data_IF_673297888156
#
_entry.id   IF_673297888156
#
_cell.length_a   1.000
_cell.length_b   1.000
_cell.length_c   1.000
_cell.angle_alpha   90.00
_cell.angle_beta   90.00
_cell.angle_gamma   90.00
#
_symmetry.space_group_name_H-M   'P 1'
#
loop_
_entity.id
_entity.type
_entity.pdbx_description
1 polymer ?
#
# COMPACT_ATOMS: atom_id res chain seq x y z
N UNK A 1 -25.85 -37.51 2.53
CA UNK A 1 -25.84 -36.85 1.45
C UNK A 1 -25.13 -36.28 0.23
N UNK A 2 -25.33 -36.45 -0.98
CA UNK A 2 -24.57 -37.03 -2.17
C UNK A 2 -24.00 -35.52 -2.43
N UNK A 3 -22.76 -35.61 -2.59
CA UNK A 3 -21.68 -34.05 -3.17
C UNK A 3 -22.02 -34.34 -4.47
N UNK A 4 -22.52 -32.90 -5.07
CA UNK A 4 -22.95 -32.78 -6.94
C UNK A 4 -21.63 -32.20 -7.41
N UNK A 5 -20.33 -32.65 -8.13
CA UNK A 5 -19.50 -32.00 -8.75
C UNK A 5 -19.81 -31.85 -9.94
N UNK A 6 -19.75 -30.18 -10.27
CA UNK A 6 -19.94 -29.33 -11.06
C UNK A 6 -18.59 -29.39 -12.40
N UNK A 7 -18.26 -30.08 -13.08
CA UNK A 7 -17.31 -29.63 -13.75
C UNK A 7 -16.85 -28.25 -14.50
N UNK A 8 -15.89 -27.86 -13.84
CA UNK A 8 -15.76 -26.51 -14.84
C UNK A 8 -14.84 -26.46 -16.37
N UNK A 9 -15.70 -26.36 -17.53
CA UNK A 9 -15.41 -26.83 -18.76
C UNK A 9 -14.22 -25.53 -19.23
N UNK A 10 -12.97 -25.74 -19.22
CA UNK A 10 -12.00 -24.58 -19.81
C UNK A 10 -12.31 -24.84 -21.59
N UNK A 11 -12.41 -23.57 -21.86
CA UNK A 11 -12.35 -23.46 -23.56
C UNK A 11 -11.25 -22.95 -23.40
N UNK A 12 -9.90 -23.42 -24.46
CA UNK A 12 -8.90 -23.14 -24.67
C UNK A 12 -9.48 -22.25 -26.33
N UNK A 13 -9.13 -20.87 -26.62
CA UNK A 13 -9.36 -20.43 -27.31
C UNK A 13 -7.47 -20.30 -28.38
N UNK A 14 -7.89 -21.38 -29.39
CA UNK A 14 -6.17 -21.48 -30.40
C UNK A 14 -7.04 -19.99 -31.48
N UNK A 15 -5.59 -19.36 -31.30
CA UNK A 15 -5.46 -18.23 -32.60
C UNK A 15 -4.55 -18.48 -33.18
N UNK A 16 -4.36 -19.03 -34.33
CA UNK A 16 -3.62 -18.80 -35.62
C UNK A 16 -2.96 -17.78 -36.42
N UNK A 17 -2.12 -17.72 -36.36
CA UNK A 17 -0.93 -16.35 -36.80
C UNK A 17 -0.69 -16.85 -37.82
N UNK A 18 -1.58 -16.10 -39.12
CA UNK A 18 -1.02 -16.64 -40.86
C UNK A 18 0.13 -15.83 -40.77
N UNK A 19 1.46 -16.34 -41.17
CA UNK A 19 2.51 -15.42 -41.67
C UNK A 19 2.54 -15.26 -43.23
N UNK A 20 2.99 -13.94 -43.23
CA UNK A 20 3.45 -13.10 -44.01
C UNK A 20 4.82 -12.93 -44.63
N UNK A 21 5.48 -13.98 -45.19
CA UNK A 21 6.66 -13.46 -45.69
C UNK A 21 6.93 -12.41 -46.79
N UNK A 22 7.48 -11.43 -46.82
CA UNK A 22 8.35 -10.97 -47.74
C UNK A 22 9.73 -9.77 -47.70
N UNK A 23 10.28 -10.61 -48.25
CA UNK A 23 11.51 -10.34 -48.27
C UNK A 23 11.96 -8.82 -49.50
N UNK A 24 12.83 -7.83 -48.68
CA UNK A 24 13.68 -7.20 -49.44
C UNK A 24 14.49 -6.10 -48.39
N UNK A 25 15.92 -6.28 -48.64
CA UNK A 25 16.49 -5.58 -47.79
C UNK A 25 17.03 -4.15 -48.32
N UNK A 26 16.95 -3.05 -47.37
CA UNK A 26 18.23 -2.23 -47.36
C UNK A 26 18.89 -2.01 -46.44
N UNK A 27 20.39 -1.43 -45.92
CA UNK A 27 20.74 -0.75 -44.89
C UNK A 27 20.27 0.44 -44.39
N UNK A 28 19.48 0.66 -43.07
CA UNK A 28 19.46 1.60 -42.25
C UNK A 28 19.92 1.38 -40.85
N UNK A 29 20.72 2.65 -40.31
CA UNK A 29 21.05 2.28 -38.86
C UNK A 29 19.92 2.01 -37.94
N UNK A 30 19.35 1.28 -37.36
CA UNK A 30 18.12 0.57 -36.41
C UNK A 30 18.37 1.33 -35.35
N UNK A 31 17.75 2.21 -35.26
CA UNK A 31 17.45 2.58 -33.37
C UNK A 31 16.41 1.75 -32.74
N UNK A 32 16.47 0.64 -32.64
CA UNK A 32 15.69 -0.09 -32.25
C UNK A 32 14.94 0.70 -31.02
N UNK A 33 13.44 0.88 -31.51
CA UNK A 33 12.66 1.34 -30.39
C UNK A 33 12.31 0.05 -29.60
N UNK A 34 12.84 -0.02 -28.51
CA UNK A 34 12.16 -1.05 -27.62
C UNK A 34 11.00 -1.35 -27.23
N UNK A 35 10.45 -2.13 -28.04
CA UNK A 35 8.93 -2.39 -27.78
C UNK A 35 8.30 -2.56 -26.12
N UNK A 36 7.92 -1.17 -25.86
CA UNK A 36 7.75 -0.93 -24.54
C UNK A 36 7.06 -2.05 -23.79
N UNK A 37 7.31 -2.87 -23.20
CA UNK A 37 6.40 -3.93 -23.01
C UNK A 37 5.53 -3.77 -21.84
N UNK A 38 3.97 -4.07 -21.74
CA UNK A 38 3.26 -3.49 -21.33
C UNK A 38 3.45 -4.33 -19.90
N UNK A 39 3.17 -3.42 -18.92
CA UNK A 39 2.88 -3.64 -17.05
C UNK A 39 2.17 -5.12 -17.13
N UNK A 40 2.53 -6.09 -16.80
CA UNK A 40 1.29 -6.86 -16.19
C UNK A 40 2.06 -7.16 -14.59
N UNK A 41 1.27 -8.07 -14.97
CA UNK A 41 0.93 -8.91 -12.47
C UNK A 41 0.45 -10.10 -12.62
N UNK A 42 0.80 -10.61 -12.03
CA UNK A 42 0.25 -12.47 -11.55
C UNK A 42 -0.21 -12.23 -10.24
N UNK A 43 -1.22 -12.91 -9.73
CA UNK A 43 -1.94 -12.96 -8.30
C UNK A 43 -1.32 -14.08 -7.69
N UNK A 44 -0.64 -13.76 -6.53
CA UNK A 44 0.00 -15.02 -6.07
C UNK A 44 -1.03 -14.87 -4.68
N UNK A 45 -1.75 -16.37 -3.86
CA UNK A 45 -2.02 -16.26 -2.54
C UNK A 45 -1.87 -17.36 -1.90
N UNK A 46 -1.10 -17.09 -0.60
CA UNK A 46 -1.05 -18.23 0.42
C UNK A 46 -1.31 -17.81 2.09
N UNK A 47 -2.08 -19.72 1.59
CA UNK A 47 -3.52 -19.45 3.41
C UNK A 47 -2.29 -20.37 4.04
N UNK A 48 -2.81 -20.18 5.58
CA UNK A 48 -2.20 -21.21 6.55
C UNK A 48 -3.32 -20.80 7.66
N UNK A 49 -3.29 -21.95 8.35
CA UNK A 49 -4.65 -21.86 9.25
C UNK A 49 -4.73 -23.73 9.96
N UNK A 50 -4.96 -23.03 11.21
CA UNK A 50 -4.93 -23.97 12.24
C UNK A 50 -5.83 -23.11 13.64
N UNK A 51 -5.87 -23.99 14.71
CA UNK A 51 -6.58 -23.86 15.81
C UNK A 51 -5.67 -22.57 16.67
N UNK A 52 -3.89 -22.24 16.20
CA UNK A 52 -3.05 -21.13 16.98
C UNK A 52 -3.20 -19.72 15.77
N UNK A 53 -3.09 -20.20 14.68
CA UNK A 53 -2.88 -19.00 14.10
C UNK A 53 -4.06 -19.31 12.51
N UNK A 54 -4.01 -18.30 12.22
CA UNK A 54 -4.48 -18.10 10.47
C UNK A 54 -4.13 -16.81 10.14
N UNK A 55 -2.91 -17.42 9.00
CA UNK A 55 -2.36 -16.20 7.83
C UNK A 55 -2.97 -16.42 6.17
N UNK A 56 -3.44 -15.16 5.91
CA UNK A 56 -3.75 -14.93 4.48
C UNK A 56 -3.00 -13.96 4.38
N UNK A 57 -2.29 -14.25 2.89
CA UNK A 57 -1.86 -13.54 2.16
C UNK A 57 -2.03 -13.55 0.41
N UNK A 58 -1.94 -12.00 0.38
CA UNK A 58 -2.43 -12.30 -1.34
C UNK A 58 -1.60 -11.04 -2.17
N UNK A 59 -1.02 -11.21 -3.02
CA UNK A 59 0.02 -10.22 -3.72
C UNK A 59 -0.37 -10.04 -5.21
N UNK A 60 -0.53 -8.51 -5.88
CA UNK A 60 -0.42 -8.55 -7.20
C UNK A 60 0.65 -8.89 -7.94
N UNK A 61 2.00 -9.63 -8.05
CA UNK A 61 3.28 -9.36 -8.15
C UNK A 61 3.58 -9.35 -9.62
N UNK A 62 4.51 -8.03 -10.16
CA UNK A 62 4.93 -7.41 -11.15
C UNK A 62 5.40 -8.35 -11.90
N UNK A 63 5.40 -8.97 -12.76
CA UNK A 63 5.87 -9.66 -13.81
C UNK A 63 6.37 -9.62 -14.95
N UNK A 64 5.84 -8.56 -15.51
CA UNK A 64 6.46 -7.95 -17.02
C UNK A 64 6.56 -6.22 -16.98
N UNK A 65 7.21 -5.81 -17.79
CA UNK A 65 6.94 -3.91 -17.64
C UNK A 65 8.49 -3.57 -17.76
N UNK A 66 8.35 -1.82 -17.48
CA UNK A 66 10.05 -1.57 -17.76
C UNK A 66 10.71 -2.37 -16.49
N UNK A 67 11.87 -2.81 -16.72
CA UNK A 67 12.55 -3.12 -15.67
C UNK A 67 12.73 -2.48 -14.43
N UNK A 68 12.93 -1.22 -14.34
CA UNK A 68 13.65 -0.23 -13.20
C UNK A 68 11.93 -0.61 -12.08
N UNK A 69 10.47 -0.26 -13.14
CA UNK A 69 9.73 -0.21 -12.97
C UNK A 69 9.20 -1.63 -11.51
N UNK A 70 9.42 -2.55 -12.68
CA UNK A 70 8.93 -4.28 -12.19
C UNK A 70 10.04 -4.30 -10.94
N UNK A 71 11.41 -3.83 -10.73
CA UNK A 71 12.20 -3.79 -9.63
C UNK A 71 11.86 -2.77 -8.44
N UNK A 72 11.33 -1.86 -8.61
CA UNK A 72 10.92 -0.96 -8.13
C UNK A 72 9.50 -1.30 -6.98
N UNK A 73 8.60 -2.12 -7.67
CA UNK A 73 7.56 -2.58 -7.11
C UNK A 73 7.87 -3.99 -6.48
N UNK A 74 8.76 -4.70 -6.74
CA UNK A 74 9.23 -6.04 -6.09
C UNK A 74 9.73 -5.53 -4.66
N UNK A 75 10.48 -4.22 -4.75
CA UNK A 75 11.15 -4.40 -3.88
C UNK A 75 10.24 -3.54 -2.70
N UNK A 76 9.10 -2.64 -2.92
CA UNK A 76 8.71 -1.84 -2.27
C UNK A 76 7.27 -3.28 -1.69
N UNK A 77 7.45 -4.34 -2.49
CA UNK A 77 6.38 -5.67 -1.60
C UNK A 77 6.94 -6.39 -0.99
N UNK A 78 8.49 -6.56 -1.02
CA UNK A 78 9.49 -7.11 -0.12
C UNK A 78 9.38 -6.41 1.33
N UNK A 79 9.06 -5.38 0.91
CA UNK A 79 9.35 -3.92 2.69
C UNK A 79 7.64 -4.00 3.12
N UNK A 80 6.70 -4.14 2.54
CA UNK A 80 5.28 -4.65 2.86
C UNK A 80 5.21 -5.50 3.59
N UNK A 81 5.82 -6.86 2.87
CA UNK A 81 5.29 -8.16 3.29
C UNK A 81 6.52 -8.39 4.52
N UNK A 82 8.15 -7.68 4.65
CA UNK A 82 8.67 -8.25 6.14
C UNK A 82 8.25 -7.04 7.40
N UNK A 83 7.36 -6.09 7.01
CA UNK A 83 7.07 -4.97 7.68
C UNK A 83 5.74 -5.61 8.63
N UNK A 84 5.15 -6.51 8.16
CA UNK A 84 3.77 -6.99 8.53
C UNK A 84 4.03 -8.31 9.96
N UNK A 85 5.24 -8.79 10.12
CA UNK A 85 6.16 -9.23 11.08
C UNK A 85 6.26 -8.41 12.05
N UNK A 86 6.11 -8.89 13.50
CA UNK A 86 6.73 -8.13 14.74
C UNK A 86 7.90 -9.07 15.27
N UNK A 87 9.13 -8.07 14.67
CA UNK A 87 10.34 -8.45 15.00
C UNK A 87 10.88 -7.78 15.89
N UNK A 88 11.07 -8.41 17.08
CA UNK A 88 12.31 -7.68 18.02
C UNK A 88 13.96 -7.49 17.23
N UNK A 89 13.58 -6.23 17.11
CA UNK A 89 15.09 -5.86 16.26
C UNK A 89 14.65 -5.08 15.32
N UNK A 90 15.73 -4.61 14.17
CA UNK A 90 15.61 -4.30 12.79
C UNK A 90 15.79 -5.49 12.32
N UNK A 91 15.03 -5.88 11.67
CA UNK A 91 15.08 -7.33 10.62
C UNK A 91 16.09 -6.78 9.97
N UNK A 92 17.26 -7.65 8.75
CA UNK A 92 17.77 -7.53 7.68
C UNK A 92 17.21 -7.72 6.20
N UNK A 93 16.77 -6.52 6.03
CA UNK A 93 15.75 -6.69 4.46
C UNK A 93 16.28 -7.80 3.62
N UNK A 94 15.35 -8.27 3.19
CA UNK A 94 15.46 -9.63 2.03
C UNK A 94 15.04 -9.27 1.01
N UNK A 95 15.62 -9.10 0.17
CA UNK A 95 14.56 -8.62 -1.63
C UNK A 95 14.40 -10.00 -2.21
N UNK A 96 13.27 -10.50 -2.58
CA UNK A 96 13.13 -11.62 -4.04
C UNK A 96 12.55 -11.39 -4.85
N UNK A 97 13.17 -11.66 -6.15
CA UNK A 97 12.94 -11.49 -7.45
C UNK A 97 11.25 -12.75 -7.90
N UNK A 98 11.37 -13.68 -7.37
CA UNK A 98 10.35 -14.28 -7.32
C UNK A 98 9.28 -14.42 -6.00
N UNK A 99 7.84 -14.41 -6.49
CA UNK A 99 6.68 -13.27 -5.67
C UNK A 99 6.09 -14.64 -4.71
N UNK A 100 6.18 -15.73 -5.41
CA UNK A 100 5.99 -16.70 -4.61
C UNK A 100 6.95 -17.60 -3.25
N UNK A 101 7.77 -17.13 -3.44
CA UNK A 101 9.41 -17.13 -2.42
C UNK A 101 8.93 -15.92 -1.21
N UNK A 102 8.11 -14.93 -1.98
CA UNK A 102 8.92 -13.96 -0.86
C UNK A 102 7.22 -14.36 0.23
N UNK A 103 5.88 -14.77 -0.81
CA UNK A 103 4.94 -14.86 0.36
C UNK A 103 5.26 -15.83 0.89
N UNK A 104 5.54 -17.10 0.78
CA UNK A 104 5.59 -18.48 1.74
C UNK A 104 6.71 -18.11 2.30
N UNK A 105 8.03 -17.29 2.68
CA UNK A 105 8.65 -16.38 3.53
C UNK A 105 7.66 -16.06 4.62
N UNK A 106 6.62 -14.87 3.84
CA UNK A 106 6.18 -14.35 5.14
C UNK A 106 5.20 -15.00 6.07
N UNK A 107 4.64 -16.21 5.11
CA UNK A 107 3.66 -17.42 5.57
C UNK A 107 4.42 -17.64 6.71
N UNK A 108 5.23 -18.39 6.35
CA UNK A 108 5.81 -19.39 7.06
C UNK A 108 6.74 -18.74 8.58
N UNK A 109 7.25 -17.33 8.05
CA UNK A 109 7.76 -16.61 8.95
C UNK A 109 6.13 -16.41 10.50
N UNK A 110 4.83 -15.79 9.58
CA UNK A 110 4.11 -14.89 10.72
C UNK A 110 3.63 -16.02 11.77
N UNK A 111 3.25 -17.45 10.87
CA UNK A 111 2.97 -18.95 11.54
C UNK A 111 3.96 -19.40 12.54
N UNK A 112 5.27 -19.04 12.75
CA UNK A 112 5.90 -19.58 13.78
C UNK A 112 5.87 -18.51 14.99
N UNK A 113 5.81 -16.98 14.37
CA UNK A 113 5.33 -16.22 15.38
C UNK A 113 4.37 -16.37 16.05
N UNK A 114 3.40 -16.07 15.76
CA UNK A 114 1.76 -16.28 15.75
C UNK A 114 1.45 -17.62 16.78
N UNK A 115 2.32 -18.33 16.67
CA UNK A 115 1.75 -20.01 17.28
C UNK A 115 2.99 -20.17 18.78
N UNK A 116 4.14 -18.97 17.67
CA UNK A 116 5.22 -19.13 20.20
C UNK A 116 4.07 -17.88 20.47
N UNK A 117 3.58 -17.12 19.80
CA UNK A 117 2.84 -15.59 21.34
C UNK A 117 1.67 -16.49 21.57
N UNK A 118 1.06 -17.51 20.50
CA UNK A 118 -0.50 -17.76 21.21
C UNK A 118 -0.66 -18.99 22.21
N UNK A 119 0.71 -19.35 22.05
CA UNK A 119 1.24 -20.26 23.30
C UNK A 119 1.73 -20.22 24.95
N UNK A 120 2.72 -18.99 24.46
CA UNK A 120 2.91 -17.89 25.48
C UNK A 120 1.50 -17.75 26.17
N UNK A 121 0.87 -17.06 25.27
CA UNK A 121 -0.78 -16.07 25.99
C UNK A 121 -1.26 -17.37 26.47
N UNK A 122 -1.43 -18.20 26.69
CA UNK A 122 -1.92 -19.71 26.58
C UNK A 122 -1.73 -20.18 28.22
N UNK A 123 0.40 -20.45 28.08
CA UNK A 123 0.88 -20.62 29.73
C UNK A 123 0.63 -19.55 30.00
N UNK A 124 0.96 -18.69 30.17
CA UNK A 124 -0.04 -17.12 31.43
C UNK A 124 -1.09 -17.06 31.53
N UNK A 125 -2.02 -18.22 30.76
CA UNK A 125 -3.54 -17.78 31.43
C UNK A 125 -4.42 -16.54 30.99
N UNK A 126 -3.45 -16.01 29.78
CA UNK A 126 -4.35 -14.95 29.01
C UNK A 126 -5.66 -15.98 28.00
N UNK A 127 -6.80 -15.62 28.03
CA UNK A 127 -7.45 -16.42 26.94
C UNK A 127 -7.26 -16.62 25.76
N UNK A 128 -7.42 -17.65 24.66
CA UNK A 128 -6.66 -17.74 23.62
C UNK A 128 -7.84 -18.52 22.86
N UNK A 129 -9.10 -18.42 23.02
CA UNK A 129 -10.61 -19.01 22.92
C UNK A 129 -10.49 -19.01 20.94
N UNK A 130 -9.45 -18.04 20.37
CA UNK A 130 -9.64 -17.70 19.19
C UNK A 130 -8.04 -17.46 18.60
N UNK A 131 -7.45 -18.13 16.98
CA UNK A 131 -6.43 -18.22 16.66
C UNK A 131 -6.31 -16.56 16.65
N UNK A 132 -5.00 -16.51 15.96
CA UNK A 132 -3.84 -15.64 16.33
C UNK A 132 -3.98 -14.83 14.65
N UNK A 133 -4.13 -13.92 14.16
CA UNK A 133 -4.34 -13.78 12.88
C UNK A 133 -3.28 -12.70 11.70
N UNK A 134 -2.62 -12.66 10.52
CA UNK A 134 -2.00 -12.16 10.27
C UNK A 134 -2.53 -12.04 8.57
N UNK A 135 -3.27 -10.63 8.32
CA UNK A 135 -3.52 -10.94 6.91
C UNK A 135 -3.10 -9.56 6.38
N UNK A 136 -2.81 -10.29 5.07
CA UNK A 136 -2.05 -9.01 4.36
C UNK A 136 -2.29 -9.08 2.66
N UNK A 137 -2.93 -7.97 1.87
CA UNK A 137 -3.12 -7.90 0.95
C UNK A 137 -2.70 -6.42 0.19
N UNK A 138 -1.96 -6.89 -0.93
CA UNK A 138 -1.21 -6.21 -1.96
C UNK A 138 -1.82 -6.22 -3.07
N UNK A 139 -2.66 -5.33 -3.60
CA UNK A 139 -2.85 -4.66 -5.03
C UNK A 139 -2.62 -3.58 -5.50
N UNK A 140 -2.54 -3.86 -6.78
CA UNK A 140 -2.71 -2.99 -7.54
C UNK A 140 -3.89 -1.77 -7.93
N UNK A 141 -3.92 -1.01 -7.50
CA UNK A 141 -5.04 0.05 -7.21
C UNK A 141 -5.27 0.76 -8.54
N UNK A 142 -4.47 1.61 -8.98
CA UNK A 142 -4.67 2.10 -10.22
C UNK A 142 -3.63 2.23 -11.29
N UNK A 143 -4.16 2.28 -12.72
CA UNK A 143 -2.94 2.25 -13.63
C UNK A 143 -2.99 3.24 -14.48
N UNK A 144 -2.11 3.74 -14.98
CA UNK A 144 -2.68 5.10 -16.32
C UNK A 144 -1.40 4.89 -17.28
N UNK A 145 -1.60 5.69 -17.87
CA UNK A 145 0.39 5.56 -18.72
C UNK A 145 1.59 6.02 -17.96
N UNK A 146 1.12 6.88 -17.14
CA UNK A 146 1.92 7.14 -16.68
C UNK A 146 2.85 6.97 -15.29
N UNK A 147 1.67 6.69 -14.82
CA UNK A 147 2.31 5.55 -13.40
C UNK A 147 1.25 4.45 -12.79
N UNK A 148 1.61 4.04 -11.84
CA UNK A 148 1.20 2.60 -11.41
C UNK A 148 0.72 3.10 -9.54
N UNK A 149 -0.20 2.82 -9.46
CA UNK A 149 -0.81 3.29 -7.53
C UNK A 149 -0.73 1.82 -7.13
N UNK A 150 -0.29 0.82 -6.03
CA UNK A 150 -0.80 -0.18 -5.40
C UNK A 150 -1.00 0.21 -3.88
N UNK A 151 -2.02 -0.53 -3.61
CA UNK A 151 -1.99 -0.30 -1.74
C UNK A 151 -1.89 -1.90 -1.30
N UNK A 152 -1.18 -1.14 0.00
CA UNK A 152 -1.12 -2.38 1.20
C UNK A 152 -1.96 -2.26 2.24
N UNK A 153 -2.73 -3.34 2.32
CA UNK A 153 -3.70 -3.68 3.79
C UNK A 153 -3.03 -4.74 4.55
N UNK A 154 -2.58 -4.39 5.79
CA UNK A 154 -2.00 -5.38 6.99
C UNK A 154 -3.49 -5.41 7.97
N UNK A 155 -4.28 -7.06 8.15
CA UNK A 155 -5.06 -6.84 9.25
C UNK A 155 -4.32 -8.07 10.19
N UNK A 156 -4.57 -7.79 11.76
CA UNK A 156 -4.13 -8.70 12.78
C UNK A 156 -5.24 -8.96 13.53
N UNK A 157 -5.03 -10.03 14.60
CA UNK A 157 -5.35 -10.46 16.09
C UNK A 157 -4.10 -10.79 16.65
N UNK A 158 -3.54 -10.50 17.72
CA UNK A 158 -2.75 -11.64 18.85
C UNK A 158 -3.37 -11.45 19.91
N UNK A 159 -4.72 -11.60 20.17
CA UNK A 159 -5.24 -11.24 21.58
C UNK A 159 -5.41 -9.79 22.48
N UNK A 160 -5.92 -9.33 23.08
CA UNK A 160 -6.19 -8.58 23.67
C UNK A 160 -8.01 -7.81 23.39
N UNK A 161 -8.05 -6.21 23.49
CA UNK A 161 -9.39 -5.94 23.20
C UNK A 161 -9.61 -5.93 21.78
N UNK A 162 -8.92 -5.77 20.98
CA UNK A 162 -9.13 -5.71 19.07
C UNK A 162 -7.68 -6.25 18.67
N UNK A 163 -8.27 -6.51 17.25
CA UNK A 163 -6.67 -6.31 16.29
C UNK A 163 -6.80 -4.84 15.81
N UNK A 164 -6.10 -4.64 14.68
CA UNK A 164 -5.44 -3.65 14.05
C UNK A 164 -5.04 -3.67 13.05
N UNK A 165 -5.73 -2.59 12.00
CA UNK A 165 -5.66 -2.46 10.72
C UNK A 165 -4.99 -1.51 10.02
N UNK A 166 -4.11 -1.69 9.25
CA UNK A 166 -3.42 -0.58 8.36
C UNK A 166 -3.82 -0.05 7.08
N UNK A 167 -3.25 0.51 6.23
CA UNK A 167 -3.47 0.73 4.76
C UNK A 167 -2.35 1.37 4.37
N UNK A 168 -1.61 1.44 3.29
CA UNK A 168 -0.65 2.79 2.99
C UNK A 168 -0.76 2.19 1.50
N UNK A 169 -0.24 3.73 0.47
CA UNK A 169 -0.43 3.22 -1.09
C UNK A 169 0.90 3.73 -1.36
N UNK A 170 1.39 3.22 -2.36
CA UNK A 170 2.58 3.89 -3.07
C UNK A 170 2.45 4.08 -4.58
N UNK A 171 2.68 5.37 -4.99
CA UNK A 171 2.98 5.42 -6.71
C UNK A 171 3.99 5.17 -7.41
N UNK A 172 4.25 4.75 -8.23
CA UNK A 172 5.57 4.75 -9.38
C UNK A 172 5.34 5.39 -10.30
N UNK A 173 5.95 5.56 -10.73
CA UNK A 173 6.14 6.28 -12.32
C UNK A 173 6.90 5.29 -13.43
N UNK A 174 5.97 5.01 -14.02
CA UNK A 174 5.75 3.88 -14.99
C UNK A 174 7.30 4.22 -15.38
N UNK A 175 7.73 5.17 -16.76
CA UNK A 175 8.65 5.63 -17.22
C UNK A 175 10.68 4.86 -16.53
N UNK A 176 10.83 4.83 -14.85
CA UNK A 176 11.75 4.73 -14.44
C UNK A 176 11.44 3.74 -13.15
N UNK A 177 10.11 3.85 -12.67
CA UNK A 177 10.09 2.78 -11.54
C UNK A 177 10.18 4.32 -10.54
N UNK A 178 10.62 4.90 -10.38
CA UNK A 178 10.83 6.73 -9.12
C UNK A 178 9.52 6.17 -8.37
N UNK A 179 9.27 5.71 -6.93
CA UNK A 179 8.24 6.17 -6.08
C UNK A 179 8.15 7.45 -5.90
N UNK A 180 6.98 7.79 -5.95
CA UNK A 180 6.27 9.44 -5.94
C UNK A 180 5.55 9.42 -4.36
N UNK A 181 6.50 10.15 -3.76
CA UNK A 181 6.25 10.23 -2.19
C UNK A 181 6.93 11.09 -1.05
N UNK A 182 6.84 10.13 0.13
CA UNK A 182 8.24 10.44 1.16
C UNK A 182 7.93 8.86 2.19
N UNK A 183 8.84 8.50 2.99
CA UNK A 183 9.26 7.79 3.73
C UNK A 183 9.17 8.19 5.15
N UNK A 184 8.64 7.66 6.12
CA UNK A 184 8.53 8.29 7.44
C UNK A 184 9.32 7.65 7.96
N UNK A 185 10.80 7.59 8.85
CA UNK A 185 11.55 6.82 9.47
C UNK A 185 11.49 7.49 10.75
N UNK A 186 11.93 6.48 12.04
CA UNK A 186 11.81 7.12 13.40
C UNK A 186 13.52 7.56 13.55
N UNK A 187 13.92 8.78 13.48
CA UNK A 187 15.37 9.14 14.09
C UNK A 187 15.25 9.08 15.78
N UNK A 188 16.06 8.03 16.21
CA UNK A 188 16.58 7.80 17.70
C UNK A 188 17.42 8.68 18.14
N UNK A 189 17.79 9.65 17.70
CA UNK A 189 18.74 10.65 17.99
C UNK A 189 17.72 12.01 18.43
N UNK A 190 16.64 12.29 17.66
CA UNK A 190 15.76 12.96 18.04
C UNK A 190 14.08 12.55 18.83
N UNK A 191 14.20 11.11 18.55
CA UNK A 191 12.99 10.89 19.13
C UNK A 191 11.70 10.69 18.27
N UNK A 192 11.88 11.49 17.03
CA UNK A 192 10.88 11.79 16.36
C UNK A 192 10.60 10.73 15.14
N UNK A 193 9.24 10.87 14.26
CA UNK A 193 9.25 10.12 12.78
C UNK A 193 9.51 11.63 11.89
N UNK A 194 10.12 11.33 10.87
CA UNK A 194 11.15 12.38 9.94
C UNK A 194 10.74 11.69 8.62
N UNK A 195 10.12 12.54 7.83
CA UNK A 195 9.71 12.68 6.61
C UNK A 195 11.06 12.71 5.50
N UNK A 196 11.31 11.50 5.10
CA UNK A 196 12.93 11.62 4.13
C UNK A 196 12.34 10.94 2.57
N UNK A 197 13.18 11.51 1.62
CA UNK A 197 13.01 10.92 0.54
C UNK A 197 12.06 11.73 -0.05
N UNK A 198 11.22 13.08 0.16
CA UNK A 198 10.16 13.74 -0.19
C UNK A 198 10.33 14.42 -1.58
N UNK A 199 9.29 13.75 -2.56
CA UNK A 199 9.41 14.18 -3.88
C UNK A 199 8.35 14.58 -4.30
N UNK A 200 6.83 14.41 -3.09
CA UNK A 200 5.79 14.80 -3.77
C UNK A 200 4.87 16.22 -3.82
N UNK A 201 5.60 17.13 -2.67
CA UNK A 201 4.98 18.92 -2.41
C UNK A 201 6.22 19.30 -2.55
N UNK A 202 6.08 20.21 -3.44
CA UNK A 202 6.80 21.61 -3.23
C UNK A 202 7.37 22.32 -2.16
N UNK A 203 6.69 22.36 -1.23
CA UNK A 203 6.22 23.04 0.19
C UNK A 203 5.32 22.15 1.12
N UNK A 204 5.54 21.00 1.80
CA UNK A 204 4.79 20.08 2.85
C UNK A 204 4.74 21.11 3.97
N UNK A 205 4.99 22.19 4.23
CA UNK A 205 4.08 23.70 5.22
C UNK A 205 3.61 24.67 4.30
N UNK A 206 3.37 24.02 3.61
CA UNK A 206 2.46 25.08 2.51
C UNK A 206 1.42 25.70 3.50
N UNK A 207 0.79 26.77 3.75
CA UNK A 207 -0.49 26.68 4.31
C UNK A 207 -1.83 26.72 3.26
N UNK A 208 -1.43 26.58 2.18
CA UNK A 208 -2.51 25.77 0.94
C UNK A 208 -2.17 24.29 1.28
N UNK A 209 -1.40 23.77 1.28
CA UNK A 209 -1.81 22.39 1.68
C UNK A 209 -2.57 21.96 3.41
N UNK A 210 -2.08 22.82 4.09
CA UNK A 210 -2.18 22.81 5.30
C UNK A 210 -4.00 22.95 5.45
N UNK A 211 -4.41 23.96 4.77
CA UNK A 211 -6.02 23.92 4.65
C UNK A 211 -6.59 22.71 3.72
N UNK A 212 -5.89 22.29 2.55
CA UNK A 212 -6.75 21.45 1.82
C UNK A 212 -7.04 20.11 3.00
N UNK A 213 -5.80 19.74 4.00
CA UNK A 213 -5.62 18.88 4.50
C UNK A 213 -6.99 19.09 5.33
N UNK A 214 -7.28 20.01 6.25
CA UNK A 214 -7.72 20.15 7.19
C UNK A 214 -9.44 20.38 6.58
N UNK A 215 -9.38 20.71 5.50
CA UNK A 215 -11.18 20.55 4.87
C UNK A 215 -11.27 19.01 4.52
N UNK A 216 -10.22 18.35 3.81
CA UNK A 216 -10.27 16.90 3.56
C UNK A 216 -10.70 15.93 5.40
N UNK A 217 -10.32 16.35 6.09
CA UNK A 217 -10.51 15.98 7.55
C UNK A 217 -11.61 15.74 8.45
N UNK A 218 -11.61 17.67 7.47
CA UNK A 218 -13.73 17.68 8.06
C UNK A 218 -15.00 17.59 7.21
N UNK A 219 -14.17 16.98 6.02
CA UNK A 219 -14.86 16.06 5.11
C UNK A 219 -15.78 14.90 5.41
N UNK A 220 -14.42 14.09 5.98
CA UNK A 220 -14.42 12.93 6.56
C UNK A 220 -15.19 12.32 7.91
N UNK A 221 -14.95 13.66 8.95
CA UNK A 221 -16.07 13.60 10.42
C UNK A 221 -17.63 13.63 9.97
N UNK A 222 -17.75 14.73 8.56
CA UNK A 222 -19.06 15.27 8.19
C UNK A 222 -19.42 14.17 7.44
N UNK A 223 -19.17 13.08 6.94
CA UNK A 223 -19.59 12.16 6.41
C UNK A 223 -19.89 10.98 6.93
N UNK A 224 -19.73 10.90 8.62
CA UNK A 224 -19.59 9.96 9.21
C UNK A 224 -20.54 10.36 10.24
N UNK A 225 -20.86 11.64 10.57
CA UNK A 225 -22.25 12.45 11.09
C UNK A 225 -21.75 12.77 12.30
N UNK A 226 -20.50 13.37 12.03
CA UNK A 226 -20.03 14.53 13.16
C UNK A 226 -20.60 16.16 12.84
N UNK A 227 -20.60 16.66 14.05
CA UNK A 227 -20.55 18.19 13.68
C UNK A 227 -19.42 18.86 13.92
N UNK A 228 -18.88 18.87 13.16
CA UNK A 228 -17.55 19.68 12.98
C UNK A 228 -17.65 21.16 12.61
N UNK A 229 -18.56 22.15 12.72
CA UNK A 229 -18.61 23.11 11.74
C UNK A 229 -17.23 23.91 11.55
N UNK A 230 -16.90 24.00 13.14
CA UNK A 230 -15.99 25.30 13.68
C UNK A 230 -14.26 24.02 13.90
N UNK A 231 -13.25 25.20 13.87
CA UNK A 231 -12.05 24.68 13.88
C UNK A 231 -11.62 24.09 15.76
N UNK A 232 -12.70 24.15 16.93
CA UNK A 232 -12.22 23.90 17.79
C UNK A 232 -13.33 22.55 18.31
N UNK A 233 -14.28 22.41 17.33
CA UNK A 233 -15.46 21.02 17.04
C UNK A 233 -14.84 20.32 16.88
N UNK A 234 -13.82 20.24 15.36
CA UNK A 234 -12.84 19.83 15.06
C UNK A 234 -11.45 19.13 15.60
N UNK A 235 -10.77 20.09 16.51
CA UNK A 235 -10.15 19.84 17.55
C UNK A 235 -10.58 18.72 18.86
N UNK A 236 -11.87 19.02 18.78
CA UNK A 236 -12.22 17.41 19.81
C UNK A 236 -12.25 16.21 19.44
N UNK A 237 -12.20 15.75 17.87
CA UNK A 237 -12.22 14.76 17.42
C UNK A 237 -10.74 14.53 17.04
N UNK A 238 -9.89 15.31 17.25
CA UNK A 238 -8.38 14.95 16.72
C UNK A 238 -7.42 14.88 18.00
N UNK A 239 -6.40 13.70 18.51
CA UNK A 239 -5.32 13.72 19.12
C UNK A 239 -4.11 14.02 18.63
N UNK A 240 -3.79 14.65 18.99
CA UNK A 240 -2.30 15.11 19.41
C UNK A 240 -2.01 16.45 18.42
N UNK A 241 -3.08 17.03 17.93
CA UNK A 241 -2.93 17.96 16.89
C UNK A 241 -3.34 19.55 17.99
N UNK A 242 -3.39 20.43 18.19
CA UNK A 242 -3.02 21.67 18.91
C UNK A 242 -3.69 22.86 18.06
N UNK A 243 -3.82 22.67 16.82
CA UNK A 243 -4.93 23.49 15.49
C UNK A 243 -4.91 23.32 14.33
N UNK A 244 -6.06 23.26 13.97
CA UNK A 244 -6.84 22.70 13.01
C UNK A 244 -5.69 23.69 11.11
N UNK A 245 -5.29 24.28 11.74
CA UNK A 245 -4.16 25.13 10.71
C UNK A 245 -2.66 23.73 10.61
N UNK A 246 -2.89 23.19 11.28
CA UNK A 246 -1.46 22.82 11.82
C UNK A 246 -1.67 20.80 11.66
N UNK A 247 -2.46 20.34 11.45
CA UNK A 247 -2.99 18.90 10.93
C UNK A 247 -1.54 18.64 10.29
N UNK A 248 -1.17 17.46 10.96
CA UNK A 248 0.31 16.96 10.39
C UNK A 248 0.20 15.91 8.81
N UNK A 249 0.76 15.93 8.07
CA UNK A 249 0.62 14.89 6.74
C UNK A 249 0.85 13.87 7.29
N UNK A 250 0.13 12.87 6.42
CA UNK A 250 -0.28 11.51 7.16
C UNK A 250 1.24 10.62 7.03
N UNK A 251 1.71 9.72 8.16
CA UNK A 251 2.88 9.02 7.92
C UNK A 251 2.98 8.44 7.13
N UNK A 252 2.23 7.64 6.20
CA UNK A 252 2.13 7.00 5.09
C UNK A 252 1.78 8.46 3.88
N UNK A 253 2.71 8.26 2.70
CA UNK A 253 2.37 9.82 1.47
C UNK A 253 1.43 9.53 0.92
N UNK A 254 0.76 10.55 0.47
CA UNK A 254 -0.73 10.41 -0.29
C UNK A 254 0.10 9.99 -1.54
N UNK A 255 -1.17 9.45 -2.42
CA UNK A 255 -1.01 8.51 -3.56
C UNK A 255 -2.17 9.32 -4.27
N UNK A 256 -1.45 9.14 -5.63
CA UNK A 256 -1.96 9.31 -6.98
C UNK A 256 -3.53 8.32 -7.13
N UNK A 257 -4.74 8.71 -7.48
CA UNK A 257 -6.01 7.76 -7.75
C UNK A 257 -6.59 8.29 -9.08
N UNK A 258 -7.69 7.81 -9.41
CA UNK A 258 -8.54 8.39 -10.73
C UNK A 258 -8.99 9.39 -10.00
N UNK A 259 -9.05 9.79 -8.69
CA UNK A 259 -10.22 11.11 -7.92
C UNK A 259 -9.40 11.94 -7.86
N UNK A 260 -8.32 11.67 -7.30
CA UNK A 260 -6.95 13.27 -6.81
C UNK A 260 -6.28 12.08 -6.18
N UNK A 261 -5.33 13.24 -5.35
CA UNK A 261 -4.73 12.52 -4.60
C UNK A 261 -4.93 11.89 -3.16
N UNK A 262 -4.77 10.79 -3.07
CA UNK A 262 -5.36 10.43 -1.81
C UNK A 262 -4.53 10.15 -0.43
N UNK A 263 -5.25 10.86 0.50
CA UNK A 263 -4.30 10.85 2.11
C UNK A 263 -5.11 9.71 2.96
N UNK A 264 -4.60 9.11 3.87
CA UNK A 264 -4.60 8.42 4.80
C UNK A 264 -4.10 8.56 5.80
N UNK A 265 -4.86 8.78 7.00
CA UNK A 265 -4.28 8.52 8.29
C UNK A 265 -4.79 7.21 9.10
N UNK A 266 -3.53 6.53 9.88
CA UNK A 266 -3.73 5.26 10.17
C UNK A 266 -4.80 5.48 11.47
N UNK A 267 -5.12 4.43 12.43
CA UNK A 267 -6.05 4.40 13.17
C UNK A 267 -4.95 5.06 14.52
N UNK A 268 -5.62 5.72 15.57
CA UNK A 268 -4.53 6.47 16.29
C UNK A 268 -3.60 7.29 15.66
N UNK A 269 -3.29 7.89 15.09
CA UNK A 269 -2.39 8.48 14.25
C UNK A 269 -2.95 10.02 14.37
N UNK A 270 -4.17 10.09 14.08
CA UNK A 270 -4.61 12.21 14.85
C UNK A 270 -6.26 12.05 15.43
N UNK A 271 -6.68 10.71 15.38
CA UNK A 271 -8.38 10.13 16.02
C UNK A 271 -8.33 8.86 16.84
N UNK A 272 -8.52 9.01 17.64
CA UNK A 272 -9.35 7.77 18.52
C UNK A 272 -9.25 6.79 17.34
N UNK A 273 -9.20 5.16 17.83
CA UNK A 273 -9.05 3.75 17.25
C UNK A 273 -10.91 3.55 16.42
N UNK A 274 -11.73 3.96 17.45
CA UNK A 274 -13.09 3.76 16.90
C UNK A 274 -13.25 4.59 16.59
N UNK A 275 -12.88 5.26 15.27
CA UNK A 275 -12.72 6.52 14.56
C UNK A 275 -12.60 5.75 13.23
N UNK A 276 -11.35 5.00 13.50
CA UNK A 276 -10.87 3.90 11.83
C UNK A 276 -9.90 4.88 11.35
N UNK A 277 -9.90 5.19 10.36
CA UNK A 277 -8.59 5.02 9.27
C UNK A 277 -9.00 6.44 8.92
N UNK A 278 -9.04 7.70 8.76
CA UNK A 278 -8.87 8.44 8.18
C UNK A 278 -9.01 8.89 6.37
N UNK A 279 -9.53 8.73 5.59
CA UNK A 279 -9.35 8.99 4.72
C UNK A 279 -10.02 10.24 3.64
N UNK A 280 -9.23 10.66 2.43
CA UNK A 280 -10.08 11.76 1.84
C UNK A 280 -8.94 11.78 0.18
N UNK A 281 -9.59 11.58 -0.61
CA UNK A 281 -9.12 12.58 -1.85
C UNK A 281 -9.27 14.15 -2.01
N UNK A 282 -8.10 14.82 -2.46
CA UNK A 282 -7.86 16.29 -2.53
C UNK A 282 -7.87 15.98 -4.76
N UNK A 283 -9.14 16.57 -4.88
CA UNK A 283 -8.74 16.71 -6.75
C UNK A 283 -7.63 17.47 -7.41
N UNK A 284 -7.75 16.91 -8.27
CA UNK A 284 -6.04 17.50 -8.96
C UNK A 284 -5.86 18.74 -9.64
N UNK A 285 -7.07 19.28 -9.83
CA UNK A 285 -7.14 21.04 -10.25
C UNK A 285 -7.01 22.01 -8.98
N UNK A 286 -7.19 20.97 -7.21
CA UNK A 286 -6.62 22.14 -6.59
C UNK A 286 -5.46 21.70 -5.86
N UNK A 287 -5.00 20.42 -6.11
CA UNK A 287 -3.47 20.20 -5.48
C UNK A 287 -2.19 20.10 -6.14
N UNK A 288 -2.66 20.26 -7.68
CA UNK A 288 -1.57 20.14 -8.49
C UNK A 288 -0.21 21.65 -8.21
N UNK A 289 -0.89 22.23 -8.20
CA UNK A 289 -0.23 24.01 -7.96
C UNK A 289 1.01 23.68 -7.31
N UNK A 290 0.59 22.39 -5.79
CA UNK A 290 1.28 22.14 -4.71
C UNK A 290 2.55 21.11 -5.00
N UNK A 291 2.20 20.09 -5.82
CA UNK A 291 2.96 19.32 -5.91
C UNK A 291 4.42 19.66 -7.27
N UNK A 292 5.55 18.89 -6.77
CA UNK A 292 6.94 19.37 -7.17
C UNK A 292 6.71 18.65 -9.37
N UNK A 293 7.48 19.18 -9.46
CA UNK A 293 7.77 18.84 -11.14
C UNK A 293 7.37 17.26 -11.51
N UNK A 294 7.77 15.86 -10.66
CA UNK A 294 8.09 14.84 -10.75
C UNK A 294 6.65 14.40 -10.38
N UNK A 295 6.30 15.03 -9.72
CA UNK A 295 5.04 14.47 -8.97
C UNK A 295 3.55 15.02 -10.41
N UNK A 296 3.63 16.01 -10.45
CA UNK A 296 3.30 16.92 -11.12
C UNK A 296 2.63 16.78 -13.08
N UNK A 297 3.88 15.95 -13.00
CA UNK A 297 3.99 15.09 -14.95
C UNK A 297 3.19 14.29 -14.76
N UNK A 298 2.29 13.49 -13.86
CA UNK A 298 1.72 11.72 -13.47
C UNK A 298 0.75 12.48 -14.16
N UNK A 299 -0.09 13.88 -13.41
CA UNK A 299 -1.28 14.30 -14.24
C UNK A 299 -1.14 15.32 -15.32
N UNK A 300 -1.94 14.57 -15.95
CA UNK A 300 -1.74 15.31 -17.59
C UNK A 300 -3.47 16.09 -18.02
#
# INVERSE_FOLDING_TARGET
>A
MKYLFIPTLMVALLVTACGHRANNGTNGDGDSLAVATSFQTDSISIESEDSMAIIKVSVQWPTSGNDSLVKAIRRYMCEELQSSLIQEGEPEFKYYDDGQEAVQALVDTAYNELTAAWKESKGNGIPTDTPYGCYVKINKLEETDQYVTYIANHEGFQGGAHGYAASSYQTFRKRDGLRIGYQTKFNRETEQFEKQNQNLFKDPQSPKLAQLIKEGVRSYFKECGENVATDEALLEELIGVNSADSIPLPSNAPSFTKNGLAFVYQQYEIASYAVGMINFDVPYDKIRPLLTKEAAELIK
#
